data_IF_270858298814
#
_entry.id   IF_270858298814
#
_cell.length_a   1.000
_cell.length_b   1.000
_cell.length_c   1.000
_cell.angle_alpha   90.00
_cell.angle_beta   90.00
_cell.angle_gamma   90.00
#
_symmetry.space_group_name_H-M   'P 1'
#
loop_
_entity.id
_entity.type
_entity.pdbx_description
1 polymer ?
#
# COMPACT_ATOMS: atom_id res chain seq x y z
N UNK A 1 20.88 24.80 -23.01
CA UNK A 1 21.75 24.40 -21.80
C UNK A 1 21.02 22.56 -22.06
N UNK A 2 22.03 21.94 -22.41
CA UNK A 2 21.61 20.44 -22.08
C UNK A 2 20.70 20.14 -20.86
N UNK A 3 20.40 19.70 -20.40
CA UNK A 3 19.74 19.28 -19.04
C UNK A 3 20.19 18.20 -18.32
N UNK A 4 20.83 18.82 -17.28
CA UNK A 4 22.00 17.92 -16.20
C UNK A 4 21.15 16.24 -16.23
N UNK A 5 21.99 15.47 -16.77
CA UNK A 5 20.92 13.98 -16.97
C UNK A 5 21.57 13.56 -15.84
N UNK A 6 21.15 14.02 -14.50
CA UNK A 6 21.49 12.91 -13.11
C UNK A 6 19.88 12.12 -12.90
N UNK A 7 18.98 11.87 -13.66
CA UNK A 7 18.04 11.10 -13.20
C UNK A 7 17.38 10.26 -14.45
N UNK A 8 17.87 10.29 -15.22
CA UNK A 8 17.66 9.50 -17.17
C UNK A 8 16.94 8.19 -16.31
N UNK A 9 15.31 7.89 -16.75
CA UNK A 9 15.28 6.40 -16.50
C UNK A 9 15.85 5.62 -17.96
N UNK A 10 15.59 4.54 -17.55
CA UNK A 10 16.05 3.08 -18.62
C UNK A 10 14.98 3.27 -19.59
N UNK A 11 13.61 3.71 -19.35
CA UNK A 11 12.91 3.51 -20.24
C UNK A 11 12.22 5.02 -20.46
N UNK A 12 12.21 5.82 -21.36
CA UNK A 12 11.35 7.00 -21.69
C UNK A 12 10.17 7.23 -21.38
N UNK A 13 8.92 6.07 -21.17
CA UNK A 13 8.03 6.36 -21.34
C UNK A 13 7.63 6.39 -19.60
N UNK A 14 8.70 6.05 -18.70
CA UNK A 14 8.26 6.36 -17.70
C UNK A 14 8.74 8.06 -17.22
N UNK A 15 9.77 8.10 -17.90
CA UNK A 15 10.99 9.49 -17.54
C UNK A 15 9.78 10.83 -17.78
N UNK A 16 9.23 10.37 -19.14
CA UNK A 16 8.50 11.78 -19.20
C UNK A 16 7.52 12.63 -18.32
N UNK A 17 6.61 11.83 -17.58
CA UNK A 17 5.69 12.10 -16.37
C UNK A 17 6.40 11.99 -14.93
N UNK A 18 7.46 11.18 -15.25
CA UNK A 18 8.60 10.92 -13.61
C UNK A 18 8.61 12.27 -12.92
N UNK A 19 7.80 12.53 -11.45
CA UNK A 19 8.55 13.08 -10.68
C UNK A 19 9.34 14.11 -10.36
N UNK A 20 10.63 12.77 -10.69
CA UNK A 20 11.77 13.36 -10.41
C UNK A 20 12.74 14.24 -11.65
N UNK A 21 12.06 13.65 -13.03
CA UNK A 21 11.71 14.42 -13.95
C UNK A 21 11.73 15.82 -14.19
N UNK A 22 9.77 15.75 -13.53
CA UNK A 22 9.58 16.84 -13.72
C UNK A 22 9.99 17.93 -12.70
N UNK A 23 10.58 17.41 -11.63
CA UNK A 23 11.40 18.46 -10.66
C UNK A 23 12.81 19.28 -11.33
N UNK A 24 13.10 18.05 -11.23
CA UNK A 24 15.29 18.42 -11.50
C UNK A 24 15.44 19.16 -12.46
N UNK A 25 14.97 18.12 -14.11
CA UNK A 25 14.90 18.86 -15.59
C UNK A 25 13.59 19.74 -15.74
N UNK A 26 12.44 19.99 -15.93
CA UNK A 26 11.67 20.81 -16.04
C UNK A 26 11.33 22.18 -15.13
N UNK A 27 12.51 21.69 -13.66
CA UNK A 27 12.21 22.96 -12.94
C UNK A 27 10.97 23.39 -11.99
N UNK A 28 9.76 21.42 -11.94
CA UNK A 28 8.58 22.29 -11.85
C UNK A 28 8.45 21.74 -10.24
N UNK A 29 7.87 22.81 -9.18
CA UNK A 29 7.69 22.80 -7.83
C UNK A 29 6.42 21.59 -7.36
N UNK A 30 6.75 20.55 -6.93
CA UNK A 30 5.83 19.49 -7.00
C UNK A 30 5.38 19.37 -5.19
N UNK A 31 4.27 19.33 -5.11
CA UNK A 31 4.01 19.32 -3.92
C UNK A 31 3.84 17.81 -3.18
N UNK A 32 4.10 17.71 -1.80
CA UNK A 32 3.92 16.49 -0.93
C UNK A 32 3.02 16.19 -1.44
N UNK A 33 2.57 14.61 -1.32
CA UNK A 33 1.73 13.87 -1.70
C UNK A 33 1.06 13.52 -0.21
N UNK A 34 -0.09 13.72 -0.16
CA UNK A 34 -0.91 12.96 1.36
C UNK A 34 -1.07 11.83 1.72
N UNK A 35 -0.23 11.02 2.58
CA UNK A 35 -0.81 9.97 2.94
C UNK A 35 -2.07 9.65 3.32
N UNK A 36 -2.65 8.42 2.67
CA UNK A 36 -3.89 8.15 2.92
C UNK A 36 -3.74 6.63 3.89
N UNK A 37 -3.81 6.91 4.90
CA UNK A 37 -4.14 5.57 5.83
C UNK A 37 -5.24 5.61 6.03
N UNK A 38 -5.89 4.66 6.52
CA UNK A 38 -6.83 4.28 7.29
C UNK A 38 -6.80 4.10 8.94
N UNK A 39 -7.88 4.28 9.71
CA UNK A 39 -7.88 3.99 10.79
C UNK A 39 -8.20 2.49 11.24
N UNK A 40 -7.05 1.71 11.58
CA UNK A 40 -7.45 0.06 11.32
C UNK A 40 -8.81 -0.41 11.94
N UNK A 41 -9.09 -1.19 11.61
CA UNK A 41 -10.34 -1.73 12.31
C UNK A 41 -9.97 -2.03 13.97
N UNK A 42 -10.74 -2.90 14.65
CA UNK A 42 -10.62 -2.98 16.13
C UNK A 42 -9.91 -4.16 15.97
N UNK A 43 -9.12 -4.30 16.68
CA UNK A 43 -8.28 -5.44 17.43
C UNK A 43 -8.85 -6.41 18.20
N UNK A 44 -8.64 -7.90 17.64
CA UNK A 44 -9.11 -8.78 18.33
C UNK A 44 -7.59 -9.59 18.40
N UNK A 45 -6.84 -10.15 19.64
CA UNK A 45 -5.79 -10.79 20.23
C UNK A 45 -5.92 -12.26 19.00
N UNK A 46 -7.34 -12.55 18.92
CA UNK A 46 -7.14 -14.22 18.36
C UNK A 46 -7.09 -14.04 17.03
N UNK A 47 -6.90 -12.62 16.36
CA UNK A 47 -6.38 -12.41 14.92
C UNK A 47 -5.00 -12.91 14.83
N UNK A 48 -4.15 -12.81 16.28
CA UNK A 48 -2.58 -12.85 15.98
C UNK A 48 -2.72 -14.42 14.87
N UNK A 49 -3.08 -15.67 15.48
CA UNK A 49 -3.05 -16.61 15.06
C UNK A 49 -2.71 -16.89 13.56
N UNK A 50 -3.59 -15.99 12.73
CA UNK A 50 -4.06 -16.00 11.48
C UNK A 50 -3.10 -14.93 10.56
N UNK A 51 -2.64 -13.56 11.47
CA UNK A 51 -2.21 -12.89 10.66
C UNK A 51 -0.37 -13.04 11.24
N UNK A 52 -0.16 -13.99 12.09
CA UNK A 52 0.96 -14.07 12.49
C UNK A 52 1.23 -15.14 11.35
N UNK A 53 0.65 -16.27 10.49
CA UNK A 53 0.80 -16.59 9.68
C UNK A 53 0.93 -16.38 8.24
N UNK A 54 0.88 -15.02 8.20
CA UNK A 54 0.79 -13.87 7.09
C UNK A 54 2.48 -13.38 7.31
N UNK A 55 3.32 -13.72 8.35
CA UNK A 55 4.37 -12.71 8.87
C UNK A 55 4.12 -11.24 9.39
N UNK A 56 3.17 -10.91 9.37
CA UNK A 56 2.22 -9.64 9.60
C UNK A 56 2.34 -9.22 11.09
N UNK A 57 2.32 -10.37 11.79
CA UNK A 57 2.05 -9.60 13.70
C UNK A 57 3.17 -8.34 13.90
N UNK A 58 4.12 -8.56 13.88
CA UNK A 58 4.78 -7.37 13.95
C UNK A 58 4.34 -6.25 13.84
N UNK A 59 3.80 -6.43 12.15
CA UNK A 59 3.38 -5.13 11.93
C UNK A 59 1.97 -4.67 12.55
N UNK A 60 0.69 -5.76 12.72
CA UNK A 60 -0.19 -5.42 13.09
C UNK A 60 0.27 -4.74 14.43
N UNK A 61 1.15 -5.64 15.45
CA UNK A 61 1.08 -5.25 16.51
C UNK A 61 1.84 -3.61 17.00
N UNK A 62 2.76 -3.32 16.04
CA UNK A 62 2.69 -1.71 15.94
C UNK A 62 1.84 -0.79 15.32
N UNK A 63 0.82 -1.06 14.83
CA UNK A 63 0.17 -0.57 14.12
C UNK A 63 -1.41 -0.24 15.12
N UNK A 64 -1.30 -1.36 16.08
CA UNK A 64 -2.28 -1.26 17.35
C UNK A 64 -1.96 -0.35 18.21
N UNK A 65 -0.22 -0.64 18.91
CA UNK A 65 0.11 -0.21 19.96
C UNK A 65 0.43 1.71 19.71
N UNK A 66 0.02 2.11 18.42
CA UNK A 66 0.04 3.23 17.56
C UNK A 66 1.13 3.84 17.16
N UNK A 67 1.28 3.99 16.30
CA UNK A 67 2.47 4.25 14.90
C UNK A 67 2.96 5.54 15.17
N UNK A 68 3.66 5.75 15.14
CA UNK A 68 4.51 7.27 15.04
C UNK A 68 3.88 8.05 13.59
N UNK A 69 3.42 8.92 13.54
CA UNK A 69 2.83 9.76 12.91
C UNK A 69 3.16 9.17 11.10
N UNK A 70 2.15 9.55 10.40
CA UNK A 70 2.84 9.21 8.67
C UNK A 70 3.86 10.27 8.15
N UNK A 71 5.09 10.08 7.84
CA UNK A 71 6.00 11.35 7.00
C UNK A 71 5.80 11.17 5.83
N UNK A 72 4.64 12.06 5.67
CA UNK A 72 4.30 12.08 4.03
C UNK A 72 5.23 12.69 3.05
N UNK A 73 6.34 13.58 3.48
CA UNK A 73 7.39 14.27 3.01
C UNK A 73 8.31 13.41 2.96
N UNK A 74 9.02 12.58 3.71
CA UNK A 74 9.88 11.52 3.61
C UNK A 74 9.58 10.10 2.55
N UNK A 75 7.66 9.52 2.46
CA UNK A 75 7.20 9.13 1.87
C UNK A 75 7.46 9.48 0.22
N UNK A 76 6.77 10.91 0.26
CA UNK A 76 7.08 11.51 -1.19
C UNK A 76 8.44 11.47 -1.55
N UNK A 77 9.30 12.13 -0.92
CA UNK A 77 10.65 11.83 -1.39
C UNK A 77 11.49 10.44 -1.66
N UNK A 78 11.00 9.23 -1.25
CA UNK A 78 11.17 8.13 -1.01
C UNK A 78 10.65 7.42 -2.60
N UNK A 79 9.05 7.78 -3.05
CA UNK A 79 8.62 7.72 -4.10
C UNK A 79 9.11 8.34 -5.21
N UNK A 80 9.60 9.46 -5.34
CA UNK A 80 10.41 10.25 -5.97
C UNK A 80 11.46 9.86 -6.53
N UNK A 81 12.24 8.96 -5.66
CA UNK A 81 13.69 7.90 -6.37
C UNK A 81 12.83 6.77 -6.59
N UNK A 82 11.79 6.31 -6.31
CA UNK A 82 11.57 4.98 -7.32
C UNK A 82 11.73 4.88 -8.70
N UNK A 83 12.08 3.58 -9.19
CA UNK A 83 12.28 3.15 -10.60
C UNK A 83 11.46 2.46 -10.63
N UNK A 84 10.26 2.62 -11.53
CA UNK A 84 9.39 1.99 -11.84
C UNK A 84 9.88 0.62 -13.14
N UNK A 85 10.86 0.24 -14.29
CA UNK A 85 11.37 -0.18 -14.74
C UNK A 85 12.25 -1.23 -14.10
N UNK A 86 13.43 -1.07 -12.61
CA UNK A 86 13.64 -2.24 -12.15
C UNK A 86 12.65 -2.41 -11.07
N UNK A 87 11.87 -1.17 -10.52
CA UNK A 87 11.11 -2.03 -9.10
C UNK A 87 12.33 -1.56 -7.94
N UNK A 88 13.47 -0.47 -7.94
CA UNK A 88 14.19 -0.57 -6.96
C UNK A 88 13.97 1.45 -6.81
N UNK A 89 14.91 1.24 -5.49
CA UNK A 89 15.42 2.81 -5.11
C UNK A 89 16.54 3.75 -5.69
N UNK A 90 16.14 4.74 -6.12
CA UNK A 90 17.85 5.17 -6.01
C UNK A 90 17.84 6.38 -5.58
N UNK A 91 18.77 5.68 -4.48
CA UNK A 91 19.63 6.93 -3.32
C UNK A 91 20.93 7.10 -3.46
N UNK A 92 21.47 8.25 -3.24
CA UNK A 92 22.50 8.85 -2.94
C UNK A 92 23.78 7.63 -2.64
N UNK A 93 23.38 6.66 -1.98
CA UNK A 93 24.37 5.51 -1.88
C UNK A 93 24.35 4.22 -2.63
N UNK A 94 23.24 4.59 -3.76
CA UNK A 94 23.20 3.52 -4.98
C UNK A 94 22.14 3.27 -4.77
N UNK A 95 21.69 2.01 -5.82
CA UNK A 95 19.91 1.02 -5.74
C UNK A 95 20.04 0.30 -4.87
N UNK A 96 18.67 0.19 -4.16
CA UNK A 96 18.17 -0.15 -3.13
C UNK A 96 17.23 -1.04 -3.66
N UNK A 97 17.41 -2.81 -3.94
CA UNK A 97 16.75 -3.68 -4.06
C UNK A 97 15.98 -4.50 -3.32
N UNK A 98 14.92 -4.04 -2.55
CA UNK A 98 14.08 -5.08 -1.75
C UNK A 98 12.68 -4.98 -1.52
N UNK A 99 11.97 -4.91 -2.80
CA UNK A 99 10.50 -4.92 -2.46
C UNK A 99 10.16 -6.05 -1.97
N UNK A 100 10.77 -7.35 -2.09
CA UNK A 100 9.99 -8.65 -1.41
C UNK A 100 10.46 -7.99 0.52
N UNK A 101 11.49 -7.45 1.11
CA UNK A 101 11.57 -6.98 2.15
C UNK A 101 10.32 -5.86 2.95
N UNK A 102 10.12 -4.73 1.61
CA UNK A 102 9.41 -3.28 1.83
C UNK A 102 8.34 -4.56 2.05
N UNK A 103 7.67 -5.73 1.55
CA UNK A 103 6.32 -6.47 1.86
C UNK A 103 5.86 -7.35 3.25
N UNK A 104 7.35 -7.93 3.79
CA UNK A 104 7.56 -8.22 4.43
C UNK A 104 7.46 -10.08 4.16
N UNK A 105 7.01 -10.20 2.86
CA UNK A 105 5.86 -11.17 1.96
C UNK A 105 7.42 -11.91 1.36
N UNK A 106 7.69 -13.36 2.02
CA UNK A 106 8.57 -14.34 0.84
C UNK A 106 8.44 -14.80 -0.25
N UNK A 107 9.62 -14.14 -1.05
CA UNK A 107 8.38 -14.23 -2.59
C UNK A 107 9.27 -15.79 -2.88
N UNK A 108 8.71 -16.39 -2.45
CA UNK A 108 9.13 -18.24 -2.65
C UNK A 108 7.58 -18.41 -3.16
N UNK A 109 7.41 -19.62 -4.50
CA UNK A 109 6.27 -19.65 -5.23
C UNK A 109 6.33 -18.77 -6.75
N UNK A 110 5.57 -19.85 -7.33
CA UNK A 110 4.78 -19.28 -8.71
C UNK A 110 4.71 -17.62 -8.68
N UNK A 111 5.13 -16.88 -9.06
CA UNK A 111 4.83 -15.82 -9.36
C UNK A 111 3.39 -15.42 -10.24
N UNK A 112 2.51 -15.47 -9.12
CA UNK A 112 0.89 -14.91 -9.37
C UNK A 112 1.01 -13.99 -10.75
N UNK A 113 1.28 -14.02 -11.73
CA UNK A 113 1.24 -13.08 -12.56
C UNK A 113 -0.47 -13.18 -13.58
N UNK A 114 -1.72 -12.88 -13.54
CA UNK A 114 -2.54 -12.61 -13.77
C UNK A 114 -3.40 -11.45 -13.93
N UNK A 115 -4.14 -10.96 -14.85
CA UNK A 115 -5.19 -10.03 -15.00
C UNK A 115 -5.77 -10.05 -13.65
N UNK A 116 -5.95 -9.18 -12.99
CA UNK A 116 -7.12 -8.76 -12.27
C UNK A 116 -8.57 -8.34 -12.96
N UNK A 117 -9.12 -9.55 -13.62
CA UNK A 117 -10.49 -9.06 -14.24
C UNK A 117 -11.10 -8.34 -13.23
N UNK A 118 -11.98 -6.94 -13.78
CA UNK A 118 -12.60 -6.06 -13.01
C UNK A 118 -14.02 -6.42 -12.68
N UNK A 119 -14.35 -7.86 -13.68
CA UNK A 119 -15.58 -8.66 -13.28
C UNK A 119 -15.30 -9.96 -12.42
N UNK A 120 -16.32 -9.87 -11.35
CA UNK A 120 -16.17 -11.00 -10.45
C UNK A 120 -15.72 -10.79 -9.19
N UNK A 121 -14.98 -9.53 -9.28
CA UNK A 121 -14.27 -8.89 -7.95
C UNK A 121 -14.92 -8.83 -6.45
N UNK A 122 -16.47 -9.08 -6.26
CA UNK A 122 -17.65 -9.15 -5.52
C UNK A 122 -17.56 -10.65 -4.78
N UNK A 123 -17.26 -11.60 -6.37
CA UNK A 123 -17.42 -12.65 -5.43
C UNK A 123 -16.06 -13.53 -5.43
N UNK A 124 -14.71 -12.63 -5.42
CA UNK A 124 -13.82 -12.96 -5.06
C UNK A 124 -14.06 -12.37 -3.61
N UNK A 125 -14.78 -11.28 -3.24
CA UNK A 125 -14.98 -10.85 -1.61
C UNK A 125 -15.78 -11.30 -1.12
N UNK A 126 -16.78 -12.27 -1.78
CA UNK A 126 -17.62 -12.78 -1.26
C UNK A 126 -17.04 -14.54 -0.65
N UNK A 127 -16.20 -15.17 -1.27
CA UNK A 127 -15.29 -16.13 -1.67
C UNK A 127 -14.55 -16.17 -0.08
N UNK A 128 -13.87 -15.11 0.05
CA UNK A 128 -12.77 -14.80 0.91
C UNK A 128 -12.99 -14.27 2.09
N UNK A 129 -14.18 -13.50 2.64
CA UNK A 129 -15.50 -12.54 3.59
C UNK A 129 -16.57 -13.22 3.87
N UNK A 130 -16.96 -14.30 2.74
CA UNK A 130 -18.47 -14.36 2.94
C UNK A 130 -19.54 -13.57 3.33
N UNK A 131 -18.98 -12.50 2.94
CA UNK A 131 -20.04 -11.06 2.26
C UNK A 131 -19.99 -10.39 1.14
N UNK A 132 -21.17 -10.50 0.39
CA UNK A 132 -21.02 -9.75 -1.13
C UNK A 132 -20.96 -8.69 -0.64
N UNK A 133 -20.22 -7.27 -1.37
CA UNK A 133 -20.39 -6.08 -1.49
C UNK A 133 -21.81 -5.56 -2.30
N UNK A 134 -22.25 -4.13 -1.50
CA UNK A 134 -23.59 -3.99 -2.94
C UNK A 134 -23.11 -3.80 -4.56
N UNK A 135 -24.25 -4.38 -5.40
CA UNK A 135 -24.18 -3.16 -6.59
C UNK A 135 -24.13 -1.52 -6.26
N UNK A 136 -23.43 -1.37 -7.27
CA UNK A 136 -23.00 0.08 -6.98
C UNK A 136 -24.18 0.96 -8.27
N UNK A 137 -25.65 1.57 -8.02
CA UNK A 137 -25.85 2.36 -9.17
C UNK A 137 -24.98 3.12 -10.14
N UNK A 138 -25.30 2.81 -11.07
CA UNK A 138 -24.41 4.14 -12.08
C UNK A 138 -24.43 5.53 -11.89
N UNK A 139 -25.02 6.19 -11.22
CA UNK A 139 -25.16 7.49 -11.25
C UNK A 139 -24.31 8.26 -10.47
N UNK A 140 -23.72 7.60 -9.45
CA UNK A 140 -22.98 8.52 -8.63
C UNK A 140 -21.75 8.68 -9.09
N UNK A 141 -21.45 10.32 -9.56
CA UNK A 141 -20.27 10.93 -10.38
C UNK A 141 -19.38 10.57 -9.62
N UNK A 142 -18.88 9.92 -8.54
CA UNK A 142 -17.73 9.86 -7.50
C UNK A 142 -17.81 7.97 -7.20
N UNK A 143 -17.10 7.56 -8.44
CA UNK A 143 -16.99 5.84 -8.83
C UNK A 143 -15.67 5.39 -8.14
N UNK A 144 -15.83 5.05 -7.49
CA UNK A 144 -14.71 3.55 -7.29
C UNK A 144 -15.09 2.62 -7.86
N UNK A 145 -14.51 2.17 -9.15
CA UNK A 145 -15.23 1.05 -10.04
C UNK A 145 -14.93 -0.05 -9.91
N UNK A 146 -13.83 -0.24 -8.80
CA UNK A 146 -13.88 -1.37 -7.97
C UNK A 146 -13.21 -1.53 -6.84
N UNK A 147 -13.47 -2.27 -5.98
CA UNK A 147 -12.90 -2.32 -4.64
C UNK A 147 -14.36 -2.22 -3.84
N UNK A 148 -13.83 -2.66 -2.69
CA UNK A 148 -14.30 -2.61 -1.14
C UNK A 148 -14.36 -1.65 -0.47
N UNK A 149 -15.52 -0.66 -0.52
CA UNK A 149 -15.08 0.74 0.64
C UNK A 149 -14.36 0.38 1.73
N UNK A 150 -13.34 1.05 2.66
CA UNK A 150 -13.37 1.18 3.90
C UNK A 150 -14.33 1.36 4.79
N UNK A 151 -15.25 2.13 4.49
CA UNK A 151 -16.87 1.69 5.28
C UNK A 151 -17.35 1.12 5.35
N UNK A 152 -17.52 0.22 4.00
CA UNK A 152 -18.09 -1.18 4.30
C UNK A 152 -17.44 -2.12 5.00
N UNK A 153 -16.28 -2.28 5.01
CA UNK A 153 -15.26 -3.06 5.90
C UNK A 153 -15.56 -2.80 6.84
N UNK A 154 -15.59 -1.52 7.73
CA UNK A 154 -15.82 -0.93 9.11
C UNK A 154 -17.45 -0.85 9.54
N UNK A 155 -18.13 -1.38 8.40
CA UNK A 155 -19.39 -1.07 8.51
C UNK A 155 -19.27 -2.80 9.22
N UNK A 156 -19.03 -3.69 8.35
CA UNK A 156 -19.31 -5.28 8.32
C UNK A 156 -18.14 -5.98 9.42
N UNK A 157 -17.07 -5.52 9.88
CA UNK A 157 -15.82 -6.28 10.45
C UNK A 157 -15.43 -5.13 11.57
N UNK A 158 -15.85 -4.16 11.90
CA UNK A 158 -15.62 -3.50 13.26
C UNK A 158 -14.88 -4.01 14.19
N UNK A 159 -16.10 -4.82 14.99
CA UNK A 159 -16.33 -5.75 15.80
C UNK A 159 -16.51 -7.31 15.72
N UNK A 160 -15.69 -8.06 16.67
CA UNK A 160 -16.12 -9.06 16.65
C UNK A 160 -16.66 -9.41 18.14
N UNK A 161 -17.53 -9.08 18.68
CA UNK A 161 -18.50 -9.28 19.81
C UNK A 161 -18.43 -10.64 21.06
N UNK A 162 -18.25 -11.78 19.96
CA UNK A 162 -18.97 -13.03 19.86
C UNK A 162 -17.55 -13.36 21.11
N UNK A 163 -17.31 -13.92 22.00
CA UNK A 163 -16.13 -14.18 22.70
C UNK A 163 -15.85 -15.64 22.08
N UNK A 164 -17.66 -16.60 21.87
CA UNK A 164 -17.04 -17.97 21.66
C UNK A 164 -17.57 -18.26 19.88
N UNK A 165 -17.15 -17.21 19.38
CA UNK A 165 -16.90 -17.27 18.21
C UNK A 165 -15.95 -18.10 17.34
N UNK A 166 -17.26 -19.14 16.21
CA UNK A 166 -15.92 -20.52 15.70
C UNK A 166 -14.57 -19.60 15.18
N UNK A 167 -13.62 -20.73 14.83
CA UNK A 167 -12.65 -20.48 14.20
C UNK A 167 -12.79 -19.73 12.92
N UNK A 168 -13.77 -20.09 12.29
CA UNK A 168 -13.35 -19.67 10.58
C UNK A 168 -14.22 -18.31 10.63
N UNK A 169 -14.84 -17.90 11.43
CA UNK A 169 -15.57 -16.47 11.59
C UNK A 169 -14.05 -15.36 12.36
N UNK A 170 -13.30 -15.65 13.33
CA UNK A 170 -12.47 -14.96 13.50
C UNK A 170 -11.03 -14.91 12.11
N UNK A 171 -10.85 -16.27 11.75
CA UNK A 171 -10.38 -16.00 10.49
C UNK A 171 -10.63 -14.92 9.39
N UNK A 172 -11.89 -15.11 9.32
CA UNK A 172 -12.79 -14.13 8.20
C UNK A 172 -12.47 -12.58 8.91
N UNK A 173 -12.65 -12.29 10.28
CA UNK A 173 -12.31 -11.04 10.90
C UNK A 173 -11.11 -10.89 10.68
N UNK A 174 -10.10 -11.69 11.10
CA UNK A 174 -8.14 -11.63 10.98
C UNK A 174 -7.93 -11.37 9.16
N UNK A 175 -8.85 -11.77 8.53
CA UNK A 175 -8.51 -11.27 6.54
C UNK A 175 -9.19 -9.83 6.49
N UNK A 176 -10.57 -9.83 6.64
CA UNK A 176 -10.95 -8.22 6.46
C UNK A 176 -9.67 -7.42 7.50
N UNK A 177 -9.54 -7.57 8.80
CA UNK A 177 -8.44 -6.56 9.62
C UNK A 177 -7.07 -6.51 8.47
N UNK A 178 -7.03 -7.27 8.10
CA UNK A 178 -5.53 -7.13 7.17
C UNK A 178 -5.17 -6.78 5.70
N UNK A 179 -6.70 -6.85 5.06
CA UNK A 179 -6.40 -6.37 4.19
C UNK A 179 -6.87 -4.64 4.41
N UNK A 180 -7.84 -4.45 5.25
CA UNK A 180 -7.87 -2.77 6.27
C UNK A 180 -6.46 -2.22 6.25
N UNK A 181 -5.39 -2.43 6.47
CA UNK A 181 -4.52 -2.59 7.29
C UNK A 181 -3.71 -2.04 5.74
N UNK A 182 -3.21 -2.95 4.85
CA UNK A 182 -2.22 -3.17 3.62
C UNK A 182 -3.34 -1.99 2.37
N UNK A 183 -4.60 -1.51 2.61
CA UNK A 183 -4.87 -0.43 2.21
C UNK A 183 -5.77 -0.84 0.79
N UNK A 184 -6.33 -2.20 1.04
CA UNK A 184 -7.51 -2.70 -0.24
C UNK A 184 -6.99 -3.95 -0.54
N UNK A 185 -8.44 -4.63 -1.00
CA UNK A 185 -8.20 -6.04 -1.77
C UNK A 185 -7.24 -6.21 -2.88
N UNK A 186 -7.16 -7.21 -3.56
CA UNK A 186 -6.05 -6.99 -4.89
C UNK A 186 -7.64 -6.94 -5.80
N UNK A 187 -8.00 -5.93 -6.01
CA UNK A 187 -9.27 -5.64 -6.61
C UNK A 187 -8.79 -4.34 -7.76
N UNK A 188 -8.72 -4.86 -8.93
CA UNK A 188 -8.02 -4.37 -10.20
C UNK A 188 -8.91 -2.85 -10.24
N UNK A 189 -7.63 -1.88 -9.54
CA UNK A 189 -8.39 -0.63 -9.67
C UNK A 189 -7.74 0.30 -11.60
N UNK A 190 -8.97 -0.19 -12.13
CA UNK A 190 -8.47 0.51 -13.47
C UNK A 190 -7.35 0.27 -14.46
N UNK A 191 -6.89 -0.72 -14.27
CA UNK A 191 -5.77 -1.45 -15.25
C UNK A 191 -5.41 -2.98 -15.00
N UNK A 192 -5.65 -3.77 -15.93
CA UNK A 192 -5.62 -5.45 -15.91
C UNK A 192 -4.55 -6.03 -14.91
N UNK A 193 -3.89 -5.19 -14.43
CA UNK A 193 -2.19 -6.02 -14.05
C UNK A 193 -2.43 -6.14 -12.49
N UNK A 194 -1.99 -7.50 -11.96
CA UNK A 194 -1.31 -7.84 -11.28
C UNK A 194 -1.18 -7.83 -9.77
N UNK A 195 -2.50 -8.70 -9.55
CA UNK A 195 -2.70 -9.30 -7.81
C UNK A 195 -1.94 -9.38 -6.76
N UNK A 196 -0.34 -8.76 -6.94
CA UNK A 196 0.59 -9.31 -6.19
C UNK A 196 1.13 -7.41 -5.93
N UNK A 197 1.10 -6.79 -6.91
CA UNK A 197 1.30 -5.37 -7.54
C UNK A 197 1.03 -4.30 -6.31
N UNK A 198 -0.16 -4.43 -5.94
CA UNK A 198 -0.96 -3.45 -5.45
C UNK A 198 -0.14 -2.43 -4.77
N UNK A 199 0.96 -2.88 -3.90
CA UNK A 199 1.54 -2.00 -2.77
C UNK A 199 2.90 -1.33 -4.11
N UNK A 200 3.57 -1.88 -4.88
CA UNK A 200 4.51 -1.71 -6.24
C UNK A 200 3.88 -0.61 -7.20
N UNK A 201 2.76 -1.11 -7.26
CA UNK A 201 1.91 -0.24 -8.52
C UNK A 201 1.73 1.28 -7.86
N UNK A 202 1.18 0.78 -6.31
CA UNK A 202 0.81 2.71 -5.96
C UNK A 202 1.88 2.98 -5.80
N UNK A 203 3.15 3.03 -5.54
CA UNK A 203 4.68 3.14 -5.71
C UNK A 203 4.80 3.75 -7.37
N UNK A 204 4.77 3.24 -8.48
CA UNK A 204 4.82 3.01 -9.96
C UNK A 204 3.91 4.28 -10.04
N UNK A 205 2.96 4.00 -9.84
CA UNK A 205 1.50 4.99 -10.16
C UNK A 205 2.18 6.44 -9.41
N UNK A 206 2.70 6.58 -7.73
CA UNK A 206 2.87 7.56 -7.07
C UNK A 206 3.98 8.64 -8.12
N UNK A 207 5.11 7.93 -8.45
CA UNK A 207 5.67 8.48 -8.73
C UNK A 207 5.80 9.04 -10.42
N UNK A 208 4.55 9.20 -10.61
CA UNK A 208 3.89 10.24 -11.79
C UNK A 208 3.22 11.26 -11.09
N UNK A 209 2.27 11.28 -10.20
CA UNK A 209 1.26 12.09 -9.59
C UNK A 209 1.94 13.88 -9.73
N UNK A 210 1.44 14.26 -10.36
CA UNK A 210 2.06 15.46 -10.30
C UNK A 210 0.93 16.89 -10.00
N UNK A 211 -0.31 16.25 -9.30
CA UNK A 211 -1.63 17.09 -8.93
C UNK A 211 -0.52 17.65 -7.55
N UNK A 212 -1.94 18.93 -7.55
CA UNK A 212 -1.80 19.40 -6.69
C UNK A 212 -2.43 18.99 -5.18
N UNK A 213 -3.25 17.67 -5.21
CA UNK A 213 -3.92 17.07 -4.32
C UNK A 213 -3.85 15.74 -3.96
N UNK A 214 -2.64 15.29 -4.81
CA UNK A 214 -2.57 14.01 -5.13
C UNK A 214 -2.13 13.35 -3.40
N UNK A 215 -2.46 12.12 -3.60
CA UNK A 215 -2.56 11.13 -2.42
C UNK A 215 -1.30 10.39 -2.70
N UNK A 216 -1.20 9.62 -1.83
CA UNK A 216 -0.14 8.77 -1.76
C UNK A 216 -0.83 7.46 -0.91
N UNK A 217 -1.30 6.36 -1.49
CA UNK A 217 -1.95 4.78 -1.03
C UNK A 217 -1.50 3.71 -0.90
N UNK A 218 -1.87 2.83 -0.48
CA UNK A 218 -1.37 1.33 -0.53
C UNK A 218 -0.56 0.93 1.06
N UNK A 219 0.61 0.37 1.33
CA UNK A 219 0.76 -0.25 1.93
C UNK A 219 1.77 0.64 2.56
N UNK A 220 2.02 1.88 3.00
CA UNK A 220 2.36 2.65 3.56
C UNK A 220 3.13 3.04 4.98
N UNK A 221 2.44 2.01 5.67
CA UNK A 221 3.19 1.51 7.09
C UNK A 221 4.17 0.51 7.04
N UNK A 222 4.22 -0.34 5.69
CA UNK A 222 5.47 -1.19 5.64
C UNK A 222 6.40 -0.22 4.81
N UNK A 223 6.49 0.61 4.22
CA UNK A 223 7.18 1.27 3.44
C UNK A 223 7.53 2.36 4.29
N UNK A 224 7.02 3.18 5.46
CA UNK A 224 7.63 3.98 6.49
C UNK A 224 8.25 2.99 7.33
N UNK A 225 8.21 1.50 7.57
CA UNK A 225 8.85 0.79 8.26
C UNK A 225 9.84 0.37 7.92
N UNK A 226 9.98 -0.27 6.79
CA UNK A 226 11.04 -0.16 5.99
C UNK A 226 12.37 0.69 5.74
N UNK A 227 11.46 2.13 5.77
CA UNK A 227 12.37 3.35 5.31
C UNK A 227 13.15 3.42 6.66
N UNK A 228 12.48 3.19 7.88
CA UNK A 228 12.89 3.60 9.60
C UNK A 228 14.53 2.79 9.51
N UNK A 229 14.12 1.50 8.40
CA UNK A 229 15.31 0.46 9.15
C UNK A 229 16.38 0.38 8.00
N UNK A 230 16.11 1.42 7.10
CA UNK A 230 17.53 1.16 6.15
C UNK A 230 18.00 2.66 5.89
N UNK A 231 16.76 3.23 6.14
CA UNK A 231 17.17 4.76 6.44
C UNK A 231 17.83 5.98 7.58
N UNK A 232 19.16 5.62 8.18
CA UNK A 232 19.72 6.14 9.52
C UNK A 232 18.50 7.75 9.92
N UNK A 233 18.92 8.71 8.76
CA UNK A 233 17.64 9.88 8.55
C UNK A 233 16.43 9.98 9.38
N UNK A 234 15.68 8.99 8.83
CA UNK A 234 14.24 9.06 8.68
C UNK A 234 13.89 8.11 9.88
N UNK A 235 14.93 7.61 10.72
CA UNK A 235 14.28 6.73 12.05
C UNK A 235 13.82 7.44 13.15
N UNK A 236 12.54 6.96 13.88
CA UNK A 236 12.28 7.99 14.95
C UNK A 236 13.10 7.53 16.02
N UNK A 237 13.39 8.32 16.92
CA UNK A 237 14.23 7.62 18.14
C UNK A 237 13.59 6.90 19.09
N UNK A 238 14.66 5.68 19.30
CA UNK A 238 13.67 4.58 20.45
C UNK A 238 13.67 5.46 21.38
N UNK A 239 12.66 6.08 22.38
CA UNK A 239 12.67 5.84 23.06
C UNK A 239 12.80 4.66 24.13
N UNK A 240 13.59 5.21 25.24
CA UNK A 240 14.36 3.97 25.73
C UNK A 240 13.28 3.17 26.71
N UNK A 241 12.58 1.83 26.26
CA UNK A 241 11.95 0.96 27.70
C UNK A 241 12.09 1.16 28.73
N UNK A 242 11.51 1.79 29.75
CA UNK A 242 11.92 1.59 31.01
C UNK A 242 11.40 -0.16 31.59
#
# INVERSE_FOLDING_TARGET
MAPDLRYRLLDTTFDEEHRAHLIVDLGRQLKCMRSRTYKPLSWDERYAVYIGRAGLLPLARLVNEGLPRMDSAALTALVDRWRPETHTFHLPCGELTDVAMILGLPIDGLAMIGMVQPQGWRDMVEAALGLRPPEVEEDVKDRKTTGVSSAWLAEHFSNLEDAEAPDWLVERYARAWLWHLIGGFPTGVGTPYLGWCSPLWQICDGCRRSGQSSGLGGCLYLLQVWMWERLPVARPDRIPVE
#
